data_IF_312343239107
#
_entry.id   IF_312343239107
#
_cell.length_a   1.000
_cell.length_b   1.000
_cell.length_c   1.000
_cell.angle_alpha   90.00
_cell.angle_beta   90.00
_cell.angle_gamma   90.00
#
_symmetry.space_group_name_H-M   'P 1'
#
loop_
_entity.id
_entity.type
_entity.pdbx_description
1 polymer ?
#
# COMPACT_ATOMS: atom_id res chain seq x y z
N UNK A 1 -22.07 13.46 2.30
CA UNK A 1 -21.27 12.72 2.87
C UNK A 1 -21.70 11.51 2.69
N UNK A 2 -20.12 11.09 2.56
CA UNK A 2 -20.34 9.75 1.95
C UNK A 2 -20.25 8.77 2.73
N UNK A 3 -21.30 7.77 1.98
CA UNK A 3 -21.90 6.74 3.26
C UNK A 3 -20.62 5.69 3.18
N UNK A 4 -19.73 5.64 4.33
CA UNK A 4 -18.89 3.88 4.33
C UNK A 4 -19.80 2.74 4.52
N UNK A 5 -19.84 1.87 4.03
CA UNK A 5 -19.72 0.28 4.55
C UNK A 5 -19.38 0.19 5.52
N UNK A 6 -19.36 -0.70 6.36
CA UNK A 6 -19.18 -1.20 7.95
C UNK A 6 -17.28 -1.52 7.53
N UNK A 7 -17.18 -1.20 8.74
CA UNK A 7 -15.76 -1.27 9.16
C UNK A 7 -15.06 -1.40 10.42
N UNK A 8 -14.18 -1.87 10.75
CA UNK A 8 -13.55 -2.34 12.25
C UNK A 8 -12.34 -1.17 12.64
N UNK A 9 -12.56 -0.65 13.52
CA UNK A 9 -11.16 0.21 13.62
C UNK A 9 -9.92 0.14 14.22
N UNK A 10 -9.10 -0.73 13.53
CA UNK A 10 -8.11 -1.15 13.69
C UNK A 10 -6.77 -0.43 13.36
N UNK A 11 -6.59 0.56 12.95
CA UNK A 11 -5.60 1.67 12.74
C UNK A 11 -5.60 2.59 13.51
N UNK A 12 -4.52 3.03 14.46
CA UNK A 12 -4.53 4.27 15.21
C UNK A 12 -4.45 5.65 14.30
N UNK A 13 -5.41 6.52 14.17
CA UNK A 13 -5.58 7.18 13.09
C UNK A 13 -6.51 8.61 14.00
N UNK A 14 -6.25 9.69 13.20
CA UNK A 14 -5.45 10.06 12.23
C UNK A 14 -4.28 9.88 12.06
N UNK A 15 -3.57 9.60 10.78
CA UNK A 15 -1.94 9.55 10.90
C UNK A 15 -1.39 11.03 10.67
N UNK A 16 -0.15 11.33 11.55
CA UNK A 16 0.59 12.39 11.18
C UNK A 16 0.85 12.82 9.72
N UNK A 17 0.59 14.12 9.64
CA UNK A 17 1.05 14.80 8.58
C UNK A 17 1.74 16.33 9.01
N UNK A 18 3.15 15.90 8.30
CA UNK A 18 4.24 16.86 8.58
C UNK A 18 5.11 17.57 6.98
N UNK A 19 5.50 18.18 7.63
CA UNK A 19 6.18 18.45 5.92
C UNK A 19 7.87 18.36 6.46
N UNK A 20 8.44 18.20 5.59
CA UNK A 20 10.11 17.81 5.93
C UNK A 20 10.70 18.98 5.75
N UNK A 21 11.75 18.91 7.01
CA UNK A 21 12.32 20.62 7.09
C UNK A 21 13.83 20.94 6.63
N UNK A 22 14.70 19.79 6.95
CA UNK A 22 16.02 19.41 6.16
C UNK A 22 16.33 18.58 5.18
N UNK A 23 15.48 18.27 4.42
CA UNK A 23 15.53 17.19 3.28
C UNK A 23 15.46 18.33 1.95
N UNK A 24 16.41 18.40 1.00
CA UNK A 24 16.02 19.09 0.19
C UNK A 24 16.29 18.43 -1.35
N UNK A 25 16.13 19.28 -2.00
CA UNK A 25 16.13 18.34 -3.68
C UNK A 25 16.51 19.17 -4.66
N UNK A 26 17.66 18.82 -5.27
CA UNK A 26 17.92 20.09 -6.51
C UNK A 26 16.83 20.70 -7.19
N UNK A 27 17.05 21.99 -7.49
CA UNK A 27 15.87 22.37 -8.79
C UNK A 27 14.39 22.22 -8.00
N UNK A 28 14.52 22.30 -7.18
CA UNK A 28 12.72 22.13 -6.06
C UNK A 28 13.06 23.25 -5.10
N UNK A 29 12.19 24.34 -5.16
CA UNK A 29 12.12 24.81 -4.14
C UNK A 29 11.00 25.32 -2.88
N UNK A 30 10.07 24.24 -3.65
CA UNK A 30 8.75 23.94 -2.83
C UNK A 30 8.82 23.14 -1.29
N UNK A 31 7.76 22.60 -1.20
CA UNK A 31 7.71 21.80 0.10
C UNK A 31 7.29 20.06 0.17
N UNK A 32 7.91 19.79 0.55
CA UNK A 32 7.43 18.33 0.43
C UNK A 32 7.00 17.76 2.12
N UNK A 33 5.66 17.58 1.70
CA UNK A 33 5.00 17.00 3.20
C UNK A 33 4.79 15.66 3.08
N UNK A 34 4.80 14.86 4.16
CA UNK A 34 4.48 12.88 4.51
C UNK A 34 3.36 12.77 5.57
N UNK A 35 2.34 12.07 4.87
CA UNK A 35 1.30 11.74 5.42
C UNK A 35 2.15 10.19 5.88
N UNK A 36 2.19 9.98 7.39
CA UNK A 36 2.60 9.06 8.37
C UNK A 36 1.43 7.89 7.89
N UNK A 37 1.34 7.30 7.03
CA UNK A 37 0.88 6.08 7.23
C UNK A 37 1.35 4.75 7.72
N UNK A 38 2.67 4.82 8.08
CA UNK A 38 3.61 3.84 8.76
C UNK A 38 3.22 4.04 9.95
N UNK A 39 2.65 4.86 10.37
CA UNK A 39 2.36 4.68 12.08
C UNK A 39 0.81 4.58 12.46
N UNK A 40 -0.05 3.98 11.24
CA UNK A 40 -1.20 3.46 11.79
C UNK A 40 -1.65 2.32 12.62
N UNK A 41 -0.44 1.86 13.44
CA UNK A 41 0.13 1.24 14.45
C UNK A 41 1.24 0.31 14.29
N UNK A 42 1.85 0.07 15.11
CA UNK A 42 3.37 -0.83 15.67
C UNK A 42 3.86 -2.02 14.36
N UNK A 43 2.70 -3.08 14.90
CA UNK A 43 2.72 -4.52 14.42
C UNK A 43 1.65 -4.53 12.75
N UNK A 44 0.63 -3.55 12.72
CA UNK A 44 -0.22 -3.58 11.81
C UNK A 44 0.44 -2.17 10.42
N UNK A 45 1.07 -1.46 10.91
CA UNK A 45 1.89 -0.81 10.63
C UNK A 45 1.45 -0.40 8.95
N UNK A 46 1.47 0.92 8.47
CA UNK A 46 1.50 0.88 6.81
C UNK A 46 -0.38 0.92 6.61
N UNK A 47 -0.34 0.68 5.11
CA UNK A 47 -1.28 1.48 4.23
C UNK A 47 -2.55 0.38 4.10
N UNK A 48 -2.12 -1.14 4.39
CA UNK A 48 -2.89 -2.22 4.33
C UNK A 48 -3.83 -2.38 5.42
N UNK A 49 -3.49 -1.81 6.74
CA UNK A 49 -4.93 -1.80 7.27
C UNK A 49 -6.10 -1.40 7.41
N UNK A 50 -5.67 0.14 6.79
CA UNK A 50 -6.49 1.18 6.46
C UNK A 50 -7.93 -0.10 5.15
N UNK A 51 -7.13 -0.80 4.44
CA UNK A 51 -8.12 -1.48 3.74
C UNK A 51 -8.72 -2.73 4.73
N UNK A 52 -7.98 -3.34 4.90
CA UNK A 52 -8.23 -4.86 5.72
C UNK A 52 -9.82 -4.48 7.39
N UNK A 53 -9.51 -2.95 7.34
CA UNK A 53 -10.80 -2.35 8.42
C UNK A 53 -12.17 -2.83 7.47
N UNK A 54 -12.13 -2.53 6.10
CA UNK A 54 -13.44 -2.81 5.41
C UNK A 54 -13.46 -4.41 5.13
N UNK A 55 -12.06 -4.77 4.63
CA UNK A 55 -12.57 -6.60 4.05
C UNK A 55 -13.13 -7.23 5.66
N UNK A 56 -12.09 -6.99 6.25
CA UNK A 56 -12.51 -7.70 7.49
C UNK A 56 -13.87 -7.64 8.09
N UNK A 57 -14.16 -6.32 8.07
CA UNK A 57 -15.70 -6.16 8.30
C UNK A 57 -16.66 -7.05 7.25
N UNK A 58 -16.67 -6.93 5.93
CA UNK A 58 -17.16 -7.85 5.48
C UNK A 58 -16.92 -9.34 5.42
N UNK A 59 -15.96 -9.67 5.82
CA UNK A 59 -15.43 -11.46 6.20
C UNK A 59 -16.09 -11.73 7.51
N UNK A 60 -16.17 -10.61 8.76
CA UNK A 60 -17.28 -11.31 9.78
C UNK A 60 -18.69 -11.03 9.48
N UNK A 61 -19.31 -9.98 8.55
CA UNK A 61 -20.51 -9.72 8.55
C UNK A 61 -21.03 -11.23 7.62
N UNK A 62 -20.17 -11.60 6.90
CA UNK A 62 -20.19 -12.89 6.06
C UNK A 62 -20.76 -14.52 7.12
N UNK A 63 -19.95 -14.31 8.38
CA UNK A 63 -19.98 -15.36 9.29
C UNK A 63 -18.41 -15.88 9.14
N UNK A 64 -17.53 -15.46 8.53
CA UNK A 64 -16.19 -16.09 8.12
C UNK A 64 -15.48 -15.90 9.11
N UNK A 65 -15.00 -17.42 9.53
CA UNK A 65 -13.64 -17.28 10.48
C UNK A 65 -12.14 -17.42 10.52
N UNK A 66 -11.96 -17.64 9.32
CA UNK A 66 -10.70 -18.12 8.83
C UNK A 66 -10.48 -16.67 7.41
N UNK A 67 -9.47 -16.29 7.47
CA UNK A 67 -8.55 -15.59 6.45
C UNK A 67 -7.79 -16.26 5.42
N UNK A 68 -7.94 -15.92 4.34
CA UNK A 68 -6.59 -16.67 3.50
C UNK A 68 -6.28 -14.94 2.70
N UNK A 69 -4.81 -15.30 2.54
CA UNK A 69 -4.79 -14.08 1.47
C UNK A 69 -3.10 -14.25 0.82
N UNK A 70 -2.73 -13.71 0.21
CA UNK A 70 -1.06 -13.93 -0.47
C UNK A 70 -0.50 -12.80 -0.75
N UNK A 71 1.29 -13.07 -0.94
CA UNK A 71 1.86 -12.22 -1.49
C UNK A 71 3.25 -12.57 -1.25
N UNK A 72 4.35 -12.04 -1.70
CA UNK A 72 5.55 -12.18 -1.59
C UNK A 72 6.23 -12.80 0.09
N UNK A 73 7.11 -13.51 0.19
CA UNK A 73 7.41 -13.66 1.40
C UNK A 73 7.78 -12.81 2.88
N UNK A 74 8.50 -11.40 2.03
CA UNK A 74 7.90 -9.76 3.14
C UNK A 74 6.97 -9.04 2.36
N UNK A 75 5.90 -9.81 2.52
CA UNK A 75 4.12 -9.00 2.33
C UNK A 75 3.86 -8.20 3.90
N UNK A 76 3.59 -6.93 3.73
CA UNK A 76 3.48 -6.05 4.66
C UNK A 76 2.28 -6.79 4.76
N UNK A 77 1.48 -6.88 3.51
CA UNK A 77 0.09 -7.06 3.45
C UNK A 77 -0.59 -8.38 4.20
N UNK A 78 0.71 -9.69 4.09
CA UNK A 78 0.48 -10.51 4.21
C UNK A 78 0.24 -10.70 6.27
N UNK A 79 1.72 -9.83 6.89
CA UNK A 79 1.74 -10.04 8.14
C UNK A 79 0.70 -8.68 8.57
N UNK A 80 0.18 -8.11 8.20
CA UNK A 80 -0.66 -6.79 8.71
C UNK A 80 -2.50 -8.11 8.67
N UNK A 81 -2.40 -9.03 7.78
CA UNK A 81 -3.60 -10.03 7.42
C UNK A 81 -3.42 -10.54 8.80
N UNK A 82 -2.28 -11.69 9.49
CA UNK A 82 -1.43 -12.56 10.31
C UNK A 82 -2.29 -11.77 11.70
N UNK A 83 -1.43 -10.94 11.90
CA UNK A 83 -1.92 -9.59 12.98
C UNK A 83 -2.44 -9.64 13.63
N UNK A 84 -3.83 -8.64 12.45
CA UNK A 84 -5.57 -8.46 12.70
C UNK A 84 -6.35 -10.16 13.31
N UNK A 85 -5.82 -10.92 12.05
CA UNK A 85 -6.68 -12.45 12.50
C UNK A 85 -6.25 -12.74 14.20
N UNK A 86 -4.77 -12.38 14.36
CA UNK A 86 -4.55 -12.85 15.60
C UNK A 86 -5.32 -12.07 17.12
N UNK A 87 -5.31 -10.94 16.06
CA UNK A 87 -6.13 -10.05 17.26
C UNK A 87 -7.92 -10.34 17.72
N UNK A 88 -7.88 -10.80 16.17
CA UNK A 88 -9.39 -11.01 16.61
C UNK A 88 -9.87 -12.35 16.38
N UNK A 89 -9.17 -13.32 16.84
CA UNK A 89 -9.55 -14.50 17.12
C UNK A 89 -9.90 -15.33 16.16
N UNK A 90 -9.73 -14.96 14.35
CA UNK A 90 -9.37 -15.98 13.57
C UNK A 90 -8.23 -16.40 12.73
N UNK A 91 -8.83 -17.29 11.68
CA UNK A 91 -7.57 -18.03 11.62
C UNK A 91 -6.90 -17.50 10.54
N UNK A 92 -5.86 -17.40 9.94
CA UNK A 92 -5.31 -17.11 8.79
C UNK A 92 -4.19 -17.90 8.14
N UNK A 93 -4.09 -18.19 7.22
CA UNK A 93 -3.70 -18.73 5.85
C UNK A 93 -2.96 -18.23 4.97
N UNK A 94 -1.91 -18.05 4.68
CA UNK A 94 -0.85 -17.06 3.87
C UNK A 94 -0.92 -18.15 2.68
N UNK A 95 -0.69 -17.41 1.24
CA UNK A 95 0.14 -18.51 0.06
C UNK A 95 1.10 -17.25 0.00
N UNK A 96 2.05 -17.73 0.40
CA UNK A 96 3.21 -16.83 0.06
C UNK A 96 4.26 -17.27 -0.98
N UNK A 97 4.48 -16.40 -2.04
CA UNK A 97 5.00 -16.70 -3.16
C UNK A 97 6.57 -16.82 -2.70
N UNK A 98 6.92 -17.74 -2.94
CA UNK A 98 8.71 -18.07 -3.15
C UNK A 98 8.76 -19.95 -2.65
N UNK A 99 9.78 -20.03 -2.35
CA UNK A 99 10.34 -21.28 -1.20
C UNK A 99 10.23 -20.76 0.22
N UNK A 100 10.12 -21.93 0.93
CA UNK A 100 10.44 -21.31 2.64
C UNK A 100 11.78 -21.38 2.62
N UNK A 101 12.68 -19.88 3.58
CA UNK A 101 13.66 -19.31 3.12
C UNK A 101 14.31 -20.13 4.33
N UNK A 102 15.45 -20.26 4.39
CA UNK A 102 16.38 -20.94 5.89
C UNK A 102 16.52 -20.03 6.47
N UNK A 103 16.47 -18.50 6.34
CA UNK A 103 16.27 -17.31 7.54
C UNK A 103 14.70 -16.82 7.52
N UNK A 104 14.09 -16.94 9.31
CA UNK A 104 12.96 -16.37 9.80
C UNK A 104 13.57 -14.97 9.59
N UNK A 105 12.79 -14.20 9.26
CA UNK A 105 13.25 -13.29 9.58
C UNK A 105 12.04 -11.79 9.04
N UNK A 106 11.85 -10.38 9.81
CA UNK A 106 11.61 -9.40 8.93
C UNK A 106 9.69 -9.87 8.93
N UNK A 107 9.03 -9.39 7.90
CA UNK A 107 7.65 -9.47 8.12
C UNK A 107 6.98 -11.14 8.39
N UNK A 108 8.29 -12.56 7.85
CA UNK A 108 8.03 -13.74 7.56
C UNK A 108 7.56 -13.76 9.17
N UNK A 109 8.81 -13.11 10.16
CA UNK A 109 8.96 -13.35 11.40
C UNK A 109 7.43 -13.07 12.32
N UNK A 110 7.05 -12.23 11.89
CA UNK A 110 6.01 -11.91 12.27
C UNK A 110 4.22 -12.52 12.52
N UNK A 111 4.58 -12.83 10.69
CA UNK A 111 3.47 -13.33 9.88
C UNK A 111 3.42 -15.17 11.03
N UNK A 112 4.30 -15.92 11.17
CA UNK A 112 5.09 -17.01 11.88
C UNK A 112 3.97 -16.67 13.60
N UNK A 113 4.53 -15.69 14.20
CA UNK A 113 4.22 -15.20 15.69
C UNK A 113 3.11 -14.85 15.99
N UNK A 114 2.15 -14.60 14.78
CA UNK A 114 1.10 -14.14 14.92
C UNK A 114 0.39 -15.59 14.67
N UNK A 115 0.79 -16.76 14.44
CA UNK A 115 0.12 -18.24 14.01
C UNK A 115 -0.20 -18.45 13.19
N UNK A 116 0.06 -17.76 11.94
CA UNK A 116 -0.60 -17.92 10.38
C UNK A 116 0.22 -19.35 9.96
N UNK A 117 -0.95 -19.84 9.50
CA UNK A 117 -0.55 -21.14 8.57
C UNK A 117 0.16 -20.53 7.37
N UNK A 118 0.90 -21.21 6.95
CA UNK A 118 1.65 -21.16 5.56
C UNK A 118 1.85 -21.89 4.32
N UNK A 119 1.05 -21.57 3.66
CA UNK A 119 1.58 -22.33 1.89
C UNK A 119 2.63 -21.52 1.50
N UNK A 120 3.55 -22.35 0.63
CA UNK A 120 4.50 -21.85 0.05
C UNK A 120 4.53 -22.25 -1.67
N UNK A 121 4.12 -21.36 -2.32
CA UNK A 121 3.84 -21.27 -3.85
C UNK A 121 5.18 -20.94 -4.86
N UNK A 122 5.61 -21.33 -5.47
CA UNK A 122 7.03 -21.38 -6.48
C UNK A 122 6.56 -20.51 -7.24
N UNK A 123 7.44 -19.47 -7.46
CA UNK A 123 7.37 -18.45 -8.33
C UNK A 123 6.71 -19.04 -9.67
N UNK A 124 7.06 -19.75 -10.30
CA UNK A 124 6.61 -20.44 -11.64
C UNK A 124 5.19 -20.83 -11.56
N UNK A 125 4.68 -21.37 -10.19
CA UNK A 125 3.24 -21.49 -10.14
C UNK A 125 2.18 -20.67 -9.60
N UNK A 126 2.85 -19.37 -9.37
CA UNK A 126 2.07 -18.32 -8.97
C UNK A 126 1.30 -17.62 -9.71
N UNK A 127 0.66 -17.55 -10.68
CA UNK A 127 -0.53 -17.35 -11.72
C UNK A 127 -1.77 -18.66 -11.45
N UNK A 128 -1.72 -19.65 -10.54
CA UNK A 128 -2.07 -20.22 -9.79
C UNK A 128 -2.69 -20.23 -8.39
N UNK A 129 -2.14 -18.92 -8.25
CA UNK A 129 -2.59 -18.69 -6.57
C UNK A 129 -4.19 -18.19 -5.91
N UNK A 130 -5.13 -18.07 -7.25
CA UNK A 130 -6.82 -17.91 -7.11
C UNK A 130 -7.01 -19.16 -6.58
N UNK A 131 -6.68 -19.95 -7.50
CA UNK A 131 -7.31 -21.28 -7.61
C UNK A 131 -6.50 -22.18 -6.44
N UNK A 132 -5.91 -21.86 -5.96
CA UNK A 132 -5.49 -22.76 -4.43
C UNK A 132 -5.93 -21.90 -3.51
N UNK A 133 -6.10 -20.51 -3.31
CA UNK A 133 -6.95 -19.88 -2.37
C UNK A 133 -8.19 -21.01 -2.48
N UNK A 134 -8.80 -20.60 -3.88
CA UNK A 134 -10.25 -21.43 -3.79
C UNK A 134 -10.51 -23.14 -2.90
N UNK A 135 -9.17 -23.75 -3.03
CA UNK A 135 -9.39 -25.31 -3.22
C UNK A 135 -9.02 -24.93 -1.49
N UNK A 136 -8.35 -24.22 -0.79
CA UNK A 136 -8.26 -23.74 0.30
C UNK A 136 -9.39 -23.54 1.30
N UNK A 137 -10.35 -22.68 0.51
CA UNK A 137 -11.47 -22.41 1.22
C UNK A 137 -12.41 -23.78 1.13
N UNK A 138 -12.76 -24.39 -0.06
CA UNK A 138 -13.11 -25.91 0.32
C UNK A 138 -12.93 -26.90 1.20
N UNK A 139 -11.11 -26.63 1.65
CA UNK A 139 -10.94 -27.39 3.11
C UNK A 139 -11.19 -26.95 3.66
N UNK A 140 -11.21 -25.68 4.41
CA UNK A 140 -11.82 -24.94 5.52
C UNK A 140 -13.10 -25.61 5.97
N UNK A 141 -13.72 -25.45 4.82
CA UNK A 141 -15.10 -25.37 4.86
C UNK A 141 -16.04 -26.98 4.55
N UNK A 142 -14.90 -27.83 4.94
CA UNK A 142 -14.57 -29.20 4.84
C UNK A 142 -14.65 -29.79 6.65
N UNK A 143 -13.55 -28.87 7.26
CA UNK A 143 -13.45 -28.59 8.54
C UNK A 143 -14.65 -28.09 9.45
N UNK A 144 -15.14 -28.04 9.12
CA UNK A 144 -16.40 -27.00 10.01
C UNK A 144 -16.17 -25.01 9.70
N UNK A 145 -15.18 -24.88 8.82
CA UNK A 145 -14.69 -23.47 9.21
C UNK A 145 -14.88 -22.63 8.29
N UNK A 146 -15.67 -21.28 7.68
CA UNK A 146 -15.58 -20.61 6.69
C UNK A 146 -14.91 -19.50 6.51
N UNK A 147 -14.29 -19.85 5.10
CA UNK A 147 -12.87 -19.09 4.79
C UNK A 147 -13.21 -17.64 4.00
N UNK A 148 -12.81 -16.66 3.91
CA UNK A 148 -12.53 -15.42 3.57
C UNK A 148 -11.22 -14.61 2.14
N UNK A 149 -11.09 -15.08 1.10
CA UNK A 149 -9.98 -14.86 0.56
C UNK A 149 -10.01 -13.24 0.17
N UNK A 150 -8.95 -12.78 0.50
CA UNK A 150 -8.63 -11.26 0.72
C UNK A 150 -7.14 -11.09 -0.54
N UNK A 151 -7.75 -10.45 -1.82
CA UNK A 151 -6.46 -10.48 -2.74
C UNK A 151 -5.04 -9.67 -2.53
N UNK A 152 -4.21 -9.79 -3.41
CA UNK A 152 -3.02 -9.63 -3.12
C UNK A 152 -3.54 -7.88 -2.43
N UNK A 153 -2.50 -7.50 -1.20
CA UNK A 153 -2.87 -6.58 -1.04
C UNK A 153 -4.26 -5.71 -0.59
N UNK A 154 -4.98 -6.63 -0.50
CA UNK A 154 -6.33 -5.88 -0.40
C UNK A 154 -7.13 -5.04 -1.26
N UNK A 155 -6.45 -5.10 -2.19
CA UNK A 155 -6.71 -4.47 -3.91
C UNK A 155 -7.61 -4.82 -4.20
N UNK A 156 -9.39 -4.54 -4.74
CA UNK A 156 -10.76 -4.61 -4.62
C UNK A 156 -11.56 -4.31 -4.15
N UNK A 157 -12.90 -4.08 -5.00
CA UNK A 157 -13.57 -2.68 -5.05
C UNK A 157 -14.11 -2.97 -3.31
N UNK A 158 -14.06 -3.97 -2.31
CA UNK A 158 -13.62 -3.56 -0.55
C UNK A 158 -12.59 -3.03 -0.29
N UNK A 159 -11.71 -3.50 -0.57
CA UNK A 159 -10.46 -2.42 -0.14
C UNK A 159 -10.36 -0.86 0.28
N UNK A 160 -10.10 -0.85 -1.61
CA UNK A 160 -10.36 0.65 -1.98
C UNK A 160 -10.97 1.84 -0.82
N UNK A 161 -11.67 1.37 -0.22
CA UNK A 161 -12.89 2.19 0.85
C UNK A 161 -12.14 2.67 1.62
N UNK A 162 -10.54 1.98 2.12
CA UNK A 162 -9.77 2.34 2.97
C UNK A 162 -8.75 3.75 2.64
N UNK A 163 -8.95 3.88 1.27
CA UNK A 163 -8.27 4.71 0.94
C UNK A 163 -8.75 6.17 0.64
N UNK A 164 -10.19 6.01 0.30
CA UNK A 164 -11.34 6.37 -0.39
C UNK A 164 -11.47 7.86 1.18
N UNK A 165 -11.23 6.42 2.54
CA UNK A 165 -11.09 7.41 3.94
C UNK A 165 -9.97 8.08 3.83
N UNK A 166 -9.74 7.56 3.97
CA UNK A 166 -7.88 8.05 3.85
C UNK A 166 -7.96 9.70 2.85
N UNK A 167 -8.61 9.77 1.84
CA UNK A 167 -8.68 11.29 1.04
C UNK A 167 -9.48 12.36 2.27
N UNK A 168 -10.39 11.65 2.98
CA UNK A 168 -11.28 12.58 3.84
C UNK A 168 -10.26 13.32 4.59
N UNK A 169 -9.36 12.59 5.47
CA UNK A 169 -8.47 12.58 6.10
C UNK A 169 -7.20 13.60 5.69
N UNK A 170 -6.97 13.32 4.50
CA UNK A 170 -5.77 13.98 3.88
C UNK A 170 -6.68 15.68 3.68
N UNK A 171 -7.55 15.46 2.99
CA UNK A 171 -8.39 16.50 2.74
C UNK A 171 -8.37 17.93 3.95
N UNK A 172 -8.42 17.44 5.30
CA UNK A 172 -8.44 18.08 6.35
C UNK A 172 -7.29 18.12 7.23
N UNK A 173 -6.18 17.02 6.87
CA UNK A 173 -4.79 17.67 6.52
C UNK A 173 -4.20 19.35 6.20
N UNK A 174 -4.97 19.11 4.94
CA UNK A 174 -4.90 20.38 3.84
C UNK A 174 -5.16 21.71 4.47
N UNK A 175 -6.60 21.49 5.10
CA UNK A 175 -7.17 22.74 5.85
C UNK A 175 -6.42 22.78 6.96
N UNK A 176 -6.21 22.10 7.62
CA UNK A 176 -6.02 22.95 9.01
C UNK A 176 -3.91 22.86 9.23
N UNK A 177 -3.11 22.65 7.75
CA UNK A 177 -2.09 23.27 7.85
C UNK A 177 -2.32 24.21 6.83
N UNK A 178 -3.24 24.88 5.95
CA UNK A 178 -3.11 26.06 4.75
C UNK A 178 -2.30 25.54 3.54
N UNK A 179 -2.78 24.26 2.97
CA UNK A 179 -1.70 23.52 1.69
C UNK A 179 -2.95 23.42 0.88
N UNK A 180 -2.39 23.09 -0.35
CA UNK A 180 -2.89 22.95 -1.28
C UNK A 180 -2.22 22.19 -2.49
N UNK A 181 -1.82 20.76 -2.27
CA UNK A 181 -0.79 20.32 -2.65
C UNK A 181 -1.62 20.05 -4.09
N UNK A 182 -0.41 20.41 -5.65
CA UNK A 182 -0.45 20.33 -6.51
C UNK A 182 -0.14 18.83 -7.16
N UNK A 183 -0.11 17.85 -6.43
CA UNK A 183 0.91 16.23 -6.13
C UNK A 183 0.41 15.46 -4.97
N UNK A 184 -0.29 14.74 -4.76
CA UNK A 184 -0.21 13.28 -3.73
C UNK A 184 0.54 12.00 -4.37
N UNK A 185 1.62 11.73 -3.93
CA UNK A 185 2.66 10.86 -4.39
C UNK A 185 2.46 9.42 -3.57
N UNK A 186 2.36 8.27 -4.15
CA UNK A 186 2.19 6.84 -3.52
C UNK A 186 3.26 5.77 -4.41
N UNK A 187 3.48 5.32 -3.84
CA UNK A 187 3.96 3.66 -3.79
C UNK A 187 2.99 2.68 -5.11
N UNK A 188 2.83 2.25 -5.83
CA UNK A 188 2.00 0.91 -6.21
C UNK A 188 2.52 -0.14 -6.59
N UNK A 189 1.77 -0.93 -6.43
CA UNK A 189 2.10 -2.94 -6.53
C UNK A 189 1.83 -3.68 -6.34
N UNK A 190 -0.05 -3.16 -5.91
CA UNK A 190 -1.29 -4.24 -6.50
C UNK A 190 -2.59 -2.94 -6.59
N UNK A 191 -2.20 -1.33 -7.24
CA UNK A 191 -3.67 -0.65 -7.40
C UNK A 191 -4.49 -0.14 -6.26
N UNK A 192 -4.87 -0.71 -5.40
CA UNK A 192 -5.51 -0.40 -4.34
C UNK A 192 -5.55 0.72 -4.06
N UNK A 193 -4.82 1.77 -3.17
CA UNK A 193 -4.25 2.60 -2.94
C UNK A 193 -4.52 3.52 -3.58
N UNK A 194 -3.65 3.22 -4.82
CA UNK A 194 -4.07 4.68 -5.76
C UNK A 194 -5.57 4.60 -6.10
N UNK A 195 -6.28 3.74 -6.23
CA UNK A 195 -7.70 3.22 -6.77
C UNK A 195 -8.26 4.33 -5.64
N UNK A 196 -8.64 4.01 -4.29
CA UNK A 196 -9.02 4.58 -3.45
C UNK A 196 -8.46 6.10 -3.20
N UNK A 197 -7.63 6.27 -3.19
CA UNK A 197 -6.78 8.18 -3.79
C UNK A 197 -8.14 8.88 -4.52
N UNK A 198 -7.90 7.86 -5.83
CA UNK A 198 -8.29 8.74 -7.08
C UNK A 198 -9.65 9.10 -6.76
N UNK A 199 -10.34 7.69 -6.08
CA UNK A 199 -11.83 7.55 -6.33
C UNK A 199 -12.43 8.87 -5.12
N UNK A 200 -11.19 9.26 -3.95
CA UNK A 200 -11.84 10.02 -2.62
C UNK A 200 -11.25 11.24 -3.72
N UNK A 201 -10.33 11.45 -4.07
CA UNK A 201 -10.02 12.95 -4.96
C UNK A 201 -11.28 13.43 -5.77
N UNK A 202 -11.54 12.10 -6.78
CA UNK A 202 -12.47 12.84 -7.15
C UNK A 202 -14.03 13.49 -7.09
N UNK A 203 -14.73 12.14 -5.84
CA UNK A 203 -15.90 12.81 -4.99
C UNK A 203 -15.77 13.67 -4.47
N UNK A 204 -14.41 14.60 -4.23
CA UNK A 204 -14.55 15.65 -3.17
C UNK A 204 -13.98 16.57 -4.57
N UNK A 205 -13.64 16.49 -5.74
CA UNK A 205 -13.79 17.48 -6.59
C UNK A 205 -12.16 18.05 -6.50
N UNK A 206 -11.11 17.66 -5.77
CA UNK A 206 -9.95 18.38 -5.56
C UNK A 206 -9.06 18.33 -6.95
N UNK A 207 -8.41 19.26 -6.71
CA UNK A 207 -7.55 20.01 -7.91
C UNK A 207 -5.71 18.98 -7.97
N UNK A 208 -5.72 18.51 -6.47
CA UNK A 208 -4.47 17.76 -6.65
C UNK A 208 -4.41 16.47 -7.32
N UNK A 209 -3.11 15.88 -8.09
CA UNK A 209 -3.25 15.15 -9.08
C UNK A 209 -2.36 14.06 -8.33
N UNK A 210 -2.97 12.81 -8.26
CA UNK A 210 -2.42 11.41 -7.72
C UNK A 210 -1.77 10.85 -8.60
N UNK A 211 -0.40 10.69 -8.46
CA UNK A 211 0.46 10.40 -9.00
C UNK A 211 1.17 8.78 -8.11
N UNK A 212 1.37 7.79 -8.92
CA UNK A 212 2.11 6.43 -8.29
C UNK A 212 2.88 5.88 -9.09
N UNK A 213 4.23 5.98 -8.43
CA UNK A 213 5.50 5.29 -8.81
C UNK A 213 4.99 3.46 -9.00
N UNK A 214 5.29 3.10 -9.87
CA UNK A 214 5.26 1.22 -10.06
C UNK A 214 6.32 0.96 -9.47
N UNK A 215 6.35 -0.53 -8.83
CA UNK A 215 7.12 -0.95 -7.37
C UNK A 215 7.63 -2.53 -8.40
N UNK A 216 6.12 -3.04 -9.16
CA UNK A 216 6.11 -3.91 -10.32
C UNK A 216 5.61 -3.85 -11.35
N UNK A 217 5.42 -4.93 -12.29
CA UNK A 217 4.41 -4.88 -13.41
C UNK A 217 4.47 -3.26 -14.61
N UNK A 218 3.73 -3.35 -15.15
CA UNK A 218 3.97 -1.51 -15.83
C UNK A 218 2.89 -0.77 -16.14
N UNK A 219 2.56 0.35 -16.55
CA UNK A 219 1.73 1.39 -16.04
C UNK A 219 0.24 0.78 -16.98
N UNK A 220 0.30 0.08 -17.62
CA UNK A 220 -1.18 -0.44 -18.54
C UNK A 220 -1.76 -1.67 -17.48
N UNK A 221 -0.89 -2.29 -16.81
CA UNK A 221 -1.71 -3.07 -15.94
C UNK A 221 -2.34 -2.66 -14.71
N UNK A 222 -1.49 -1.31 -14.07
CA UNK A 222 -2.18 -0.44 -13.31
C UNK A 222 -3.61 -0.02 -13.41
N UNK A 223 -3.37 0.82 -14.51
CA UNK A 223 -4.48 1.19 -15.52
C UNK A 223 -6.02 0.51 -15.65
N UNK A 224 -5.53 -0.37 -16.27
CA UNK A 224 -6.82 -1.49 -15.97
C UNK A 224 -6.78 -2.19 -14.80
N UNK A 225 -6.10 -2.64 -13.99
CA UNK A 225 -6.77 -3.14 -12.36
C UNK A 225 -7.22 -2.08 -11.74
N UNK A 226 -6.84 -0.72 -11.92
CA UNK A 226 -7.39 0.43 -11.16
C UNK A 226 -8.75 0.81 -11.64
N UNK A 227 -9.18 0.51 -13.07
CA UNK A 227 -10.44 0.75 -13.98
C UNK A 227 -11.37 -0.63 -13.27
N UNK A 228 -10.88 -1.71 -13.62
CA UNK A 228 -10.97 -2.79 -12.65
C UNK A 228 -12.05 -2.88 -11.54
N UNK A 229 -11.45 -2.57 -10.56
CA UNK A 229 -11.42 -2.57 -9.34
C UNK A 229 -12.79 -1.06 -9.11
N UNK A 230 -12.38 0.30 -9.38
CA UNK A 230 -13.75 0.95 -9.61
C UNK A 230 -14.97 0.67 -9.93
N UNK A 231 -14.92 0.15 -11.07
CA UNK A 231 -16.02 -0.14 -11.77
C UNK A 231 -16.65 -1.03 -10.70
N UNK A 232 -16.12 -2.19 -10.67
CA UNK A 232 -16.90 -3.43 -9.36
C UNK A 232 -17.11 -2.46 -7.80
N UNK A 233 -16.23 -1.55 -7.70
CA UNK A 233 -16.86 -0.82 -6.29
C UNK A 233 -18.11 0.24 -6.09
N UNK A 234 -18.08 0.59 -7.65
CA UNK A 234 -19.08 1.57 -8.38
C UNK A 234 -20.54 -0.06 -8.59
N UNK A 235 -20.34 -0.39 -9.03
CA UNK A 235 -21.15 -1.46 -9.32
C UNK A 235 -21.93 -2.40 -7.73
N UNK A 236 -20.80 -3.03 -6.75
CA UNK A 236 -21.56 -3.21 -5.91
C UNK A 236 -21.94 -2.48 -4.78
N UNK A 237 -21.75 -0.93 -4.76
CA UNK A 237 -22.29 -0.04 -3.65
C UNK A 237 -23.06 0.90 -4.22
N UNK A 238 -23.77 1.08 -5.91
CA UNK A 238 -24.49 1.40 -6.53
C UNK A 238 -23.95 3.03 -6.18
N UNK A 239 -22.79 3.18 -6.20
CA UNK A 239 -22.23 4.93 -6.31
C UNK A 239 -22.90 5.10 -7.79
N UNK A 240 -23.40 6.47 -7.83
CA UNK A 240 -23.71 7.73 -8.66
C UNK A 240 -21.86 7.86 -8.66
N UNK A 241 -20.63 7.40 -9.72
CA UNK A 241 -19.38 8.09 -10.03
C UNK A 241 -19.39 7.86 -11.19
N UNK A 242 -18.26 8.96 -12.12
CA UNK A 242 -17.97 8.87 -13.49
C UNK A 242 -16.53 8.33 -13.03
N UNK A 243 -16.60 6.99 -13.81
CA UNK A 243 -15.35 6.38 -13.76
C UNK A 243 -14.72 6.82 -14.71
N UNK A 244 -15.17 7.06 -15.90
CA UNK A 244 -14.39 7.72 -17.23
C UNK A 244 -13.16 9.55 -16.81
N UNK A 245 -13.60 9.59 -15.65
CA UNK A 245 -12.80 11.05 -15.72
C UNK A 245 -12.05 10.65 -14.77
N UNK A 246 -11.43 9.24 -14.31
CA UNK A 246 -10.55 9.13 -13.20
C UNK A 246 -8.79 9.60 -14.56
N UNK A 247 -8.50 10.46 -13.83
CA UNK A 247 -7.06 11.08 -14.11
C UNK A 247 -5.63 9.82 -13.58
N UNK A 248 -5.96 8.23 -13.91
CA UNK A 248 -4.57 7.51 -13.53
C UNK A 248 -3.72 7.83 -14.16
N UNK A 249 -2.56 8.12 -13.40
CA UNK A 249 -1.15 8.52 -13.64
C UNK A 249 0.09 7.57 -12.73
N UNK A 250 0.33 6.34 -13.31
CA UNK A 250 1.33 5.88 -13.02
C UNK A 250 2.73 5.96 -13.45
N UNK A 251 3.96 6.15 -12.97
CA UNK A 251 4.89 6.93 -13.18
C UNK A 251 5.72 5.37 -13.29
N UNK A 252 6.78 5.12 -14.55
CA UNK A 252 7.16 3.60 -14.89
C UNK A 252 9.01 4.56 -14.48
N UNK A 253 10.06 3.21 -14.98
CA UNK A 253 11.28 3.78 -14.98
C UNK A 253 12.11 4.18 -13.69
N UNK A 254 11.44 3.80 -12.13
CA UNK A 254 11.94 3.88 -10.57
C UNK A 254 11.71 2.35 -10.18
N UNK A 255 11.10 1.45 -10.59
CA UNK A 255 10.92 -0.25 -10.31
C UNK A 255 12.35 -0.52 -9.43
N UNK A 256 13.23 -0.46 -10.97
CA UNK A 256 14.78 -1.29 -10.51
C UNK A 256 14.35 -2.60 -11.05
N UNK A 257 15.31 -3.65 -10.75
CA UNK A 257 15.88 -5.08 -11.58
C UNK A 257 14.18 -5.54 -10.86
N UNK A 258 13.66 -5.44 -10.68
CA UNK A 258 12.33 -6.33 -10.09
C UNK A 258 11.44 -6.27 -8.92
N UNK A 259 10.33 -6.71 -8.77
CA UNK A 259 9.76 -6.47 -7.73
C UNK A 259 10.67 -7.37 -6.07
N UNK A 260 11.01 -6.47 -5.10
CA UNK A 260 11.59 -6.75 -4.32
C UNK A 260 13.18 -6.28 -4.36
N UNK A 261 13.67 -6.45 -5.07
CA UNK A 261 14.96 -5.96 -5.64
C UNK A 261 15.16 -4.26 -5.98
N UNK A 262 15.97 -3.21 -5.22
CA UNK A 262 16.08 -1.95 -5.46
C UNK A 262 17.55 -1.92 -5.79
N UNK A 263 17.85 -0.67 -6.52
CA UNK A 263 19.12 -0.17 -7.18
C UNK A 263 20.15 0.49 -6.16
N UNK A 264 21.08 0.90 -6.16
CA UNK A 264 22.01 1.70 -5.41
C UNK A 264 21.60 2.65 -4.72
N UNK A 265 21.46 3.15 -5.58
CA UNK A 265 20.62 4.94 -5.48
C UNK A 265 19.19 4.50 -4.99
N UNK A 266 18.26 4.13 -4.59
CA UNK A 266 17.18 3.29 -3.83
C UNK A 266 18.17 3.70 -2.27
N UNK A 267 18.75 2.79 -1.93
CA UNK A 267 19.53 2.61 -0.62
C UNK A 267 19.92 4.01 -0.13
N UNK A 268 20.65 4.57 -0.95
CA UNK A 268 21.57 5.93 -0.59
C UNK A 268 20.42 7.07 -0.25
N UNK A 269 18.86 7.02 -1.12
CA UNK A 269 17.73 8.13 -0.65
C UNK A 269 17.46 7.51 0.89
N UNK A 270 16.60 6.56 0.83
CA UNK A 270 16.71 5.89 2.17
C UNK A 270 17.64 6.26 3.16
N UNK A 271 18.98 5.91 2.79
CA UNK A 271 19.45 6.46 4.15
C UNK A 271 19.92 7.88 4.86
N UNK A 272 19.99 8.69 3.53
CA UNK A 272 20.17 10.13 3.38
C UNK A 272 18.47 10.90 3.76
N UNK A 273 17.70 9.90 3.24
CA UNK A 273 15.83 10.52 4.31
C UNK A 273 16.54 10.45 5.72
N UNK A 274 16.60 8.87 6.21
CA UNK A 274 16.73 8.59 7.30
C UNK A 274 17.57 9.81 8.38
N UNK A 275 18.73 9.83 7.65
CA UNK A 275 20.13 10.84 8.29
C UNK A 275 19.02 11.85 8.36
N UNK A 276 18.46 13.11 8.00
CA UNK A 276 17.95 14.31 7.70
C UNK A 276 17.24 14.28 8.52
N UNK A 277 15.85 13.88 8.38
CA UNK A 277 14.97 13.66 9.23
C UNK A 277 14.34 12.62 9.96
N UNK A 278 15.02 11.72 10.13
CA UNK A 278 14.47 10.92 10.78
C UNK A 278 13.05 9.51 10.70
N UNK A 279 12.86 9.82 9.10
CA UNK A 279 12.20 8.65 8.35
C UNK A 279 12.48 8.03 7.43
N UNK A 280 12.19 6.69 7.81
CA UNK A 280 13.03 5.36 7.15
C UNK A 280 11.70 4.52 6.50
N UNK A 281 12.34 4.41 5.05
CA UNK A 281 11.93 4.12 3.99
C UNK A 281 12.15 2.41 3.85
N UNK A 282 11.64 2.27 3.23
CA UNK A 282 11.70 0.11 2.58
C UNK A 282 11.74 0.71 1.17
N UNK A 283 12.72 -0.42 1.07
CA UNK A 283 13.98 -0.75 -0.44
C UNK A 283 12.74 -0.92 -1.07
N UNK A 284 11.59 -1.67 -1.08
CA UNK A 284 10.43 -2.41 -1.89
C UNK A 284 9.77 -1.59 -2.95
N UNK A 285 8.83 -0.80 -1.75
CA UNK A 285 7.61 0.26 -2.43
C UNK A 285 7.95 1.95 -1.87
N UNK A 286 8.28 2.40 -0.46
CA UNK A 286 8.01 3.65 -0.39
C UNK A 286 9.56 3.89 -0.85
N UNK A 287 10.92 3.70 -0.94
CA UNK A 287 12.12 4.14 -1.40
C UNK A 287 11.85 4.78 -2.80
N UNK A 288 11.54 3.45 -3.11
CA UNK A 288 11.39 3.71 -4.93
C UNK A 288 11.14 4.63 -5.05
N UNK A 289 9.52 4.51 -4.88
CA UNK A 289 8.92 5.39 -5.18
C UNK A 289 9.15 7.38 -4.42
N UNK A 290 9.53 7.44 -3.48
CA UNK A 290 10.50 8.44 -2.86
C UNK A 290 11.60 8.93 -3.77
N UNK A 291 12.15 7.86 -4.23
CA UNK A 291 13.50 7.92 -5.16
C UNK A 291 12.81 8.67 -6.42
N UNK A 292 11.86 7.60 -6.81
CA UNK A 292 11.56 8.59 -8.69
C UNK A 292 10.76 9.90 -8.16
N UNK A 293 10.05 10.15 -6.81
CA UNK A 293 9.75 11.68 -6.68
C UNK A 293 10.85 12.65 -6.89
N UNK A 294 11.64 12.12 -5.85
CA UNK A 294 12.85 13.17 -5.78
C UNK A 294 13.75 13.55 -7.46
N UNK A 295 13.91 12.55 -7.93
CA UNK A 295 14.30 12.12 -9.17
C UNK A 295 13.29 13.12 -10.16
N UNK A 296 12.14 13.03 -10.47
CA UNK A 296 11.67 13.90 -10.95
C UNK A 296 11.24 15.51 -10.83
N UNK A 297 11.48 15.86 -9.46
CA UNK A 297 11.67 17.61 -8.87
C UNK A 297 12.80 17.40 -9.15
N UNK A 298 13.76 16.86 -9.26
CA UNK A 298 15.16 17.61 -9.15
C UNK A 298 15.34 18.00 -10.67
N UNK A 299 14.39 17.26 -11.90
CA UNK A 299 14.18 17.89 -13.36
C UNK A 299 14.19 19.07 -13.64
N UNK A 300 13.11 19.79 -12.61
CA UNK A 300 12.34 20.87 -13.07
C UNK A 300 11.17 20.89 -13.91
N UNK A 301 11.24 21.64 -15.14
CA UNK A 301 10.67 22.03 -15.79
C UNK A 301 10.63 20.57 -17.03
N UNK A 302 11.42 19.89 -16.79
CA UNK A 302 11.56 18.73 -17.61
C UNK A 302 11.24 17.02 -17.07
N UNK A 303 10.88 17.09 -15.84
CA UNK A 303 10.08 16.28 -15.06
C UNK A 303 8.83 16.19 -15.19
N UNK A 304 8.27 14.80 -15.02
CA UNK A 304 6.89 15.06 -14.76
C UNK A 304 5.94 15.31 -13.43
N UNK A 305 6.49 15.58 -12.77
CA UNK A 305 5.79 16.64 -11.77
C UNK A 305 6.50 18.05 -11.80
N UNK A 306 5.91 18.87 -13.28
CA UNK A 306 5.93 20.49 -13.64
C UNK A 306 5.52 21.25 -12.44
N UNK A 307 5.75 22.35 -11.92
CA UNK A 307 4.69 23.05 -11.25
C UNK A 307 4.21 22.88 -9.62
N UNK A 308 5.33 21.83 -9.06
CA UNK A 308 4.87 21.07 -8.15
C UNK A 308 5.50 22.25 -6.93
N UNK A 309 4.49 22.85 -6.06
CA UNK A 309 5.29 24.00 -5.23
C UNK A 309 4.83 22.90 -3.89
N UNK A 310 3.91 22.30 -3.44
CA UNK A 310 3.60 21.62 -2.43
C UNK A 310 3.38 20.22 -2.87
N UNK A 311 3.93 19.16 -2.63
CA UNK A 311 4.07 17.74 -2.64
C UNK A 311 3.54 16.78 -1.27
N UNK A 312 2.78 15.78 -1.83
CA UNK A 312 2.56 15.19 -0.39
C UNK A 312 2.99 14.13 -0.67
N UNK A 313 3.92 13.51 -0.17
CA UNK A 313 4.57 12.11 -0.15
C UNK A 313 3.69 11.13 1.07
N UNK A 314 2.70 9.90 0.42
CA UNK A 314 1.93 9.09 1.24
C UNK A 314 3.40 8.04 1.71
N UNK A 315 3.58 7.91 2.90
CA UNK A 315 4.58 6.73 3.76
C UNK A 315 3.69 5.60 3.73
N UNK A 316 3.42 4.56 3.07
CA UNK A 316 2.75 3.21 2.91
C UNK A 316 3.30 2.49 4.28
N UNK A 317 4.54 2.50 4.92
CA UNK A 317 4.81 1.40 5.63
C UNK A 317 6.07 0.87 5.40
N UNK A 318 6.43 -0.69 5.26
CA UNK A 318 7.23 -0.80 5.25
C UNK A 318 8.48 -1.31 6.02
N UNK A 319 8.86 -0.73 7.34
CA UNK A 319 9.70 -0.68 8.08
C UNK A 319 10.45 -2.36 8.06
N UNK A 320 9.36 -3.21 8.49
CA UNK A 320 9.89 -4.25 8.60
C UNK A 320 10.40 -5.20 7.12
N UNK A 321 10.49 -4.80 6.15
CA UNK A 321 11.15 -5.05 4.65
C UNK A 321 12.22 -4.34 4.67
N UNK A 322 13.00 -3.47 5.30
CA UNK A 322 14.20 -3.16 5.71
C UNK A 322 15.32 -3.98 6.37
N UNK A 323 15.21 -4.85 6.99
CA UNK A 323 15.69 -5.68 8.09
C UNK A 323 16.52 -6.82 7.02
N UNK A 324 15.49 -7.29 6.44
CA UNK A 324 15.95 -8.49 5.34
C UNK A 324 17.14 -7.88 4.01
N UNK A 325 17.23 -6.93 3.90
CA UNK A 325 17.56 -6.02 3.20
C UNK A 325 18.95 -5.06 3.22
N UNK A 326 19.74 -5.27 5.14
CA UNK A 326 20.28 -4.82 5.78
C UNK A 326 22.08 -4.93 4.58
N UNK A 327 22.06 -5.90 3.76
CA UNK A 327 23.57 -6.43 3.27
C UNK A 327 23.26 -5.40 1.94
N UNK A 328 22.67 -4.44 1.74
CA UNK A 328 22.27 -3.02 0.74
C UNK A 328 22.49 -1.57 1.27
N UNK A 329 21.93 -1.78 2.63
CA UNK A 329 22.96 -0.44 3.06
C UNK A 329 24.27 -0.80 3.30
N UNK A 330 25.46 0.44 2.77
CA UNK A 330 26.14 1.03 3.18
C UNK A 330 26.93 2.14 3.72
N UNK A 331 27.42 1.78 4.80
CA UNK A 331 27.53 2.81 5.91
C UNK A 331 29.00 3.44 6.45
N UNK A 332 29.55 4.28 5.40
CA UNK A 332 30.96 4.46 5.04
C UNK A 332 30.91 6.06 6.04
#
# INVERSE_FOLDING_TARGET
>A
MIKYPDRIPLASLPTPFKKLENFTVPNFDGTIWIKHDELTGTEVSGNKVRKLEFSIAHALKEGCNTLITCGGIQSNHCRATAVIGAKLGLKVHLILRGQKPELIEGNLLLDLLAGAEITYLPQKDWSGHEALAASLQEEYLGRGDKAHFIPTGASDEIGIWGYIAAWEELTKNFNDNGVDPEYVVVATGSGGTQAGLLVGAQMQKAKSKIVAFNVCDDSNYFEDKIKTDVSLWKQRYKTEFDETALNIKTLEGYMGPAYGKAEEIVFKTIANLAKVEGVFLDPVYTGKAFHGMVSELSLGDRGRLQGAKNIVFIHTGGLFGVFPQHKNFKFD
#
